data_IF_098435477088
#
_entry.id   IF_098435477088
#
_cell.length_a   1.000
_cell.length_b   1.000
_cell.length_c   1.000
_cell.angle_alpha   90.00
_cell.angle_beta   90.00
_cell.angle_gamma   90.00
#
_symmetry.space_group_name_H-M   'P 1'
#
loop_
_entity.id
_entity.type
_entity.pdbx_description
1 polymer ?
#
# COMPACT_ATOMS: atom_id res chain seq x y z
N UNK A 1 7.21 2.82 -10.40
CA UNK A 1 6.63 1.63 -10.03
C UNK A 1 7.02 0.96 -8.57
N UNK A 2 6.35 0.70 -7.72
CA UNK A 2 7.10 -0.25 -6.78
C UNK A 2 6.57 -1.97 -6.48
N UNK A 3 7.95 -2.28 -6.56
CA UNK A 3 7.65 -3.87 -6.41
C UNK A 3 7.89 -4.25 -4.68
N UNK A 4 6.36 -4.67 -4.18
CA UNK A 4 5.98 -4.96 -2.62
C UNK A 4 5.78 -6.45 -2.68
N UNK A 5 6.67 -7.31 -2.99
CA UNK A 5 6.37 -8.40 -2.67
C UNK A 5 6.18 -9.08 -1.03
N UNK A 6 5.62 -9.95 -0.91
CA UNK A 6 5.06 -10.27 0.61
C UNK A 6 6.12 -10.26 1.61
N UNK A 7 6.06 -10.44 2.42
CA UNK A 7 6.81 -10.59 3.68
C UNK A 7 6.11 -10.87 4.63
N UNK A 8 5.79 -12.44 4.48
CA UNK A 8 4.71 -13.13 5.25
C UNK A 8 5.64 -14.64 6.17
N UNK A 9 5.35 -14.35 7.32
CA UNK A 9 6.34 -14.76 8.36
C UNK A 9 5.81 -16.35 8.19
N UNK A 10 3.91 -16.46 8.43
CA UNK A 10 3.49 -17.58 8.22
C UNK A 10 2.80 -18.60 6.96
N UNK A 11 3.14 -17.96 5.96
CA UNK A 11 3.09 -18.39 4.74
C UNK A 11 4.19 -18.38 3.87
N UNK A 12 5.46 -18.78 4.52
CA UNK A 12 6.68 -19.12 3.34
C UNK A 12 7.27 -17.56 2.70
N UNK A 13 6.67 -16.45 2.74
CA UNK A 13 7.08 -15.12 2.20
C UNK A 13 8.15 -14.86 2.87
N UNK A 14 9.42 -15.27 2.80
CA UNK A 14 10.39 -15.15 4.18
C UNK A 14 11.37 -15.05 3.07
N UNK A 15 11.81 -14.52 1.81
CA UNK A 15 12.54 -14.00 0.98
C UNK A 15 13.45 -12.95 1.87
N UNK A 16 14.58 -13.31 2.27
CA UNK A 16 15.71 -12.34 2.37
C UNK A 16 15.77 -11.03 1.93
N UNK A 17 16.35 -9.96 2.65
CA UNK A 17 16.13 -8.65 1.77
C UNK A 17 17.19 -8.65 0.75
N UNK A 18 18.60 -9.48 0.65
CA UNK A 18 19.65 -9.90 -0.28
C UNK A 18 18.99 -10.08 -1.41
N UNK A 19 18.14 -11.48 -0.88
CA UNK A 19 17.69 -12.42 -2.45
C UNK A 19 16.42 -11.47 -3.08
N UNK A 20 15.55 -10.75 -2.26
CA UNK A 20 14.64 -9.99 -2.93
C UNK A 20 15.50 -8.90 -3.99
N UNK A 21 16.85 -8.28 -3.18
CA UNK A 21 17.46 -7.00 -4.34
C UNK A 21 17.94 -8.15 -5.33
N UNK A 22 18.72 -8.98 -5.60
CA UNK A 22 19.00 -9.67 -6.67
C UNK A 22 18.18 -9.71 -7.44
N UNK A 23 16.72 -10.43 -7.31
CA UNK A 23 15.58 -10.86 -7.81
C UNK A 23 15.01 -9.11 -8.80
N UNK A 24 14.67 -8.31 -7.51
CA UNK A 24 14.96 -6.84 -8.16
C UNK A 24 16.00 -6.55 -9.66
N UNK A 25 17.25 -6.89 -9.26
CA UNK A 25 18.28 -6.31 -10.18
C UNK A 25 17.99 -7.35 -11.50
N UNK A 26 17.38 -8.34 -11.19
CA UNK A 26 17.00 -9.30 -12.50
C UNK A 26 15.64 -8.38 -13.72
N UNK A 27 15.24 -8.26 -12.76
CA UNK A 27 13.71 -7.57 -13.46
C UNK A 27 14.03 -6.19 -13.77
N UNK A 28 15.08 -5.34 -13.21
CA UNK A 28 15.66 -4.31 -13.58
C UNK A 28 16.50 -3.97 -14.40
N UNK A 29 17.62 -4.99 -14.96
CA UNK A 29 17.85 -5.44 -16.06
C UNK A 29 17.14 -5.61 -17.16
N UNK A 30 15.72 -6.52 -17.05
CA UNK A 30 14.99 -6.93 -18.34
C UNK A 30 14.12 -5.87 -18.84
N UNK A 31 14.27 -4.80 -17.94
CA UNK A 31 12.78 -3.64 -18.29
C UNK A 31 14.31 -2.66 -19.09
N UNK A 32 15.47 -2.52 -18.43
CA UNK A 32 16.32 -1.61 -19.04
C UNK A 32 16.60 -2.61 -20.68
N UNK A 33 16.71 -3.68 -20.57
CA UNK A 33 17.10 -4.56 -21.94
C UNK A 33 16.11 -4.39 -23.13
N UNK A 34 15.03 -4.13 -22.34
CA UNK A 34 14.02 -3.87 -23.38
C UNK A 34 13.70 -2.40 -23.67
N UNK A 35 14.19 -1.84 -23.67
CA UNK A 35 13.97 -0.33 -23.53
C UNK A 35 12.44 0.36 -23.15
N UNK A 36 12.46 0.06 -21.71
CA UNK A 36 10.97 0.29 -21.20
C UNK A 36 11.15 1.67 -20.21
N UNK A 37 10.59 2.64 -20.62
CA UNK A 37 10.36 4.05 -19.74
C UNK A 37 9.74 3.72 -18.39
N UNK A 38 10.52 2.69 -17.65
CA UNK A 38 9.31 2.66 -16.52
C UNK A 38 10.74 2.66 -15.07
N UNK A 39 10.80 3.38 -14.21
CA UNK A 39 11.01 2.97 -12.72
C UNK A 39 11.13 2.69 -12.04
N UNK A 40 11.45 1.48 -11.81
CA UNK A 40 11.58 0.36 -10.41
C UNK A 40 11.74 0.94 -9.11
N UNK A 41 11.53 0.48 -8.27
CA UNK A 41 11.76 0.77 -7.01
C UNK A 41 11.16 -0.40 -6.30
N UNK A 42 11.98 -0.79 -4.96
CA UNK A 42 12.07 -2.07 -4.20
C UNK A 42 11.24 -1.63 -2.82
N UNK A 43 10.42 -2.53 -2.32
CA UNK A 43 9.55 -2.71 -1.05
C UNK A 43 8.91 -3.75 -0.69
N UNK A 44 8.52 -4.00 0.85
CA UNK A 44 7.97 -5.35 1.01
C UNK A 44 6.43 -4.82 1.28
N UNK A 45 5.50 -5.64 0.95
CA UNK A 45 4.35 -5.68 1.48
C UNK A 45 4.11 -6.44 2.66
N UNK A 46 4.32 -6.03 3.96
CA UNK A 46 4.39 -6.50 5.33
C UNK A 46 3.49 -7.10 5.83
N UNK A 47 3.32 -8.50 6.19
CA UNK A 47 2.17 -8.70 7.17
C UNK A 47 2.68 -8.44 8.48
N UNK A 48 1.22 -7.25 9.49
CA UNK A 48 1.79 -7.34 10.32
C UNK A 48 2.24 -8.49 11.64
N UNK A 49 3.01 -7.98 12.33
CA UNK A 49 3.38 -9.63 13.72
C UNK A 49 4.31 -8.44 14.57
N UNK A 50 4.00 -8.22 15.63
CA UNK A 50 5.04 -8.05 16.98
C UNK A 50 6.75 -7.83 16.31
N UNK A 51 6.58 -9.20 15.79
CA UNK A 51 8.38 -9.55 15.57
C UNK A 51 8.87 -8.66 14.41
N UNK A 52 7.76 -8.14 13.49
CA UNK A 52 7.80 -7.50 11.95
C UNK A 52 8.74 -6.19 12.78
N UNK A 53 8.93 -5.37 14.34
CA UNK A 53 8.92 -4.11 14.75
C UNK A 53 10.51 -4.22 14.86
N UNK A 54 11.10 -5.25 14.96
CA UNK A 54 12.44 -5.83 14.88
C UNK A 54 13.35 -6.47 14.25
N UNK A 55 12.52 -7.12 13.07
CA UNK A 55 13.30 -7.07 11.94
C UNK A 55 13.15 -5.75 11.25
N UNK A 56 12.43 -4.80 11.16
CA UNK A 56 12.84 -3.51 10.60
C UNK A 56 13.48 -2.76 11.63
N UNK A 57 13.68 -2.98 12.80
CA UNK A 57 15.03 -2.36 13.35
C UNK A 57 16.02 -2.78 13.00
N UNK A 58 16.55 -4.27 12.50
CA UNK A 58 17.86 -4.90 12.04
C UNK A 58 17.69 -4.56 9.91
N UNK A 59 16.90 -3.76 10.09
CA UNK A 59 16.99 -4.17 8.16
C UNK A 59 16.62 -5.57 7.44
N UNK A 60 16.19 -6.17 8.56
CA UNK A 60 15.94 -7.59 7.77
C UNK A 60 14.35 -7.76 7.23
N UNK A 61 13.63 -6.44 6.58
CA UNK A 61 12.55 -6.69 5.84
C UNK A 61 12.85 -5.21 5.12
N UNK A 62 12.65 -4.88 3.55
CA UNK A 62 12.25 -3.84 3.34
C UNK A 62 11.35 -2.78 3.31
N UNK A 63 11.74 -1.43 3.38
CA UNK A 63 10.95 -0.09 3.62
C UNK A 63 10.50 0.28 2.18
N UNK A 64 9.86 1.15 1.71
CA UNK A 64 9.41 1.61 0.42
C UNK A 64 10.65 1.85 -0.16
N UNK A 65 11.14 1.79 -0.77
CA UNK A 65 12.87 2.54 -1.80
C UNK A 65 13.78 2.64 -0.39
N UNK A 66 13.65 4.28 -0.20
CA UNK A 66 14.46 4.89 0.34
C UNK A 66 13.97 5.75 1.58
N UNK A 67 12.63 5.84 1.64
CA UNK A 67 12.03 6.24 2.64
C UNK A 67 11.92 5.67 3.62
N UNK A 68 11.08 6.68 4.78
CA UNK A 68 10.77 5.62 6.33
C UNK A 68 9.41 4.96 5.80
N UNK A 69 8.69 5.17 4.94
CA UNK A 69 7.57 4.64 5.03
C UNK A 69 7.37 2.52 4.87
N UNK A 70 6.13 2.33 5.26
CA UNK A 70 6.17 0.44 5.39
C UNK A 70 5.02 0.44 5.16
N UNK A 71 4.70 -0.28 3.75
CA UNK A 71 3.47 -0.84 3.57
C UNK A 71 3.13 -1.81 4.14
N UNK A 72 1.88 -2.16 4.97
CA UNK A 72 1.63 -3.04 6.39
C UNK A 72 0.11 -3.48 5.47
N UNK A 73 -0.08 -4.90 5.63
CA UNK A 73 -1.19 -5.33 5.82
C UNK A 73 -0.99 -6.30 6.56
N UNK A 74 -3.08 -6.98 7.09
CA UNK A 74 -3.19 -7.25 8.02
C UNK A 74 -3.75 -8.54 7.70
N UNK A 75 -4.60 -9.40 8.28
CA UNK A 75 -5.32 -10.29 8.34
C UNK A 75 -6.63 -9.63 8.06
N UNK A 76 -7.27 -10.17 7.24
CA UNK A 76 -8.91 -9.46 6.80
C UNK A 76 -9.67 -9.41 8.15
N UNK A 77 -9.87 -10.46 9.12
CA UNK A 77 -10.13 -10.50 10.26
C UNK A 77 -10.14 -9.75 11.53
N UNK A 78 -8.62 -9.26 11.52
CA UNK A 78 -7.79 -8.56 12.22
C UNK A 78 -9.12 -7.50 12.98
N UNK A 79 -8.79 -6.86 14.17
CA UNK A 79 -9.80 -6.00 14.82
C UNK A 79 -8.97 -4.74 14.71
N UNK A 80 -10.04 -3.66 14.98
CA UNK A 80 -9.34 -2.01 14.87
C UNK A 80 -7.76 -2.08 15.62
N UNK A 81 -7.97 -1.99 17.01
CA UNK A 81 -7.74 -2.33 18.21
C UNK A 81 -5.92 -2.45 17.73
N UNK A 82 -5.74 -3.68 16.84
CA UNK A 82 -4.62 -4.59 16.84
C UNK A 82 -3.89 -3.21 15.55
N UNK A 83 -4.92 -2.46 14.97
CA UNK A 83 -4.18 -1.67 13.20
C UNK A 83 -3.64 -0.58 14.28
N UNK A 84 -4.57 -0.19 15.24
CA UNK A 84 -4.50 1.16 16.04
C UNK A 84 -2.66 0.77 16.67
N UNK A 85 -2.75 -0.21 17.34
CA UNK A 85 -1.14 -0.93 18.26
C UNK A 85 -0.44 -0.69 17.11
N UNK A 86 -0.33 -1.29 15.87
CA UNK A 86 0.40 -1.50 15.01
C UNK A 86 0.70 -0.01 14.74
N UNK A 87 0.12 0.77 14.10
CA UNK A 87 -0.01 2.26 13.68
C UNK A 87 1.26 3.35 14.90
N UNK A 88 0.50 2.97 16.33
CA UNK A 88 1.22 3.68 17.39
C UNK A 88 3.15 2.94 16.89
N UNK A 89 3.21 1.28 17.36
CA UNK A 89 4.20 1.09 17.41
C UNK A 89 5.28 1.11 16.26
N UNK A 90 4.96 1.36 14.81
CA UNK A 90 5.55 1.68 14.20
C UNK A 90 6.03 3.23 14.27
N UNK A 91 5.16 4.24 14.51
CA UNK A 91 5.06 5.67 14.31
C UNK A 91 6.28 6.13 15.47
N UNK A 92 6.09 5.14 16.77
CA UNK A 92 7.26 5.12 17.94
C UNK A 92 8.47 5.04 17.35
N UNK A 93 9.18 4.04 16.30
CA UNK A 93 10.01 4.11 15.36
C UNK A 93 10.05 5.21 15.05
N UNK A 94 9.58 5.79 14.28
CA UNK A 94 10.09 7.13 13.44
C UNK A 94 10.05 6.65 11.73
N UNK A 95 8.76 5.40 11.72
CA UNK A 95 8.33 4.86 10.50
C UNK A 95 6.87 5.37 10.22
N UNK A 96 6.60 5.91 8.98
CA UNK A 96 5.34 6.13 8.50
C UNK A 96 4.53 4.88 7.81
N UNK A 97 3.20 4.32 8.47
CA UNK A 97 3.24 2.87 8.63
C UNK A 97 2.17 3.37 7.09
N UNK A 98 1.89 2.80 6.16
CA UNK A 98 0.72 2.38 4.70
C UNK A 98 0.20 1.58 5.07
N UNK A 99 -1.47 2.02 5.83
CA UNK A 99 -1.54 0.84 5.30
C UNK A 99 -2.26 0.37 3.86
N UNK A 100 -1.99 -1.02 3.54
CA UNK A 100 -2.80 -1.57 2.79
C UNK A 100 -4.05 -2.12 2.78
N UNK A 101 -4.73 -1.85 1.20
CA UNK A 101 -5.94 -1.73 0.55
C UNK A 101 -6.93 -2.46 1.95
N UNK A 102 -7.16 -1.09 2.84
CA UNK A 102 -8.24 -0.46 4.08
C UNK A 102 -9.71 -0.96 3.58
N UNK A 103 -10.05 -0.96 2.31
CA UNK A 103 -11.23 -1.45 2.15
C UNK A 103 -11.63 -3.36 2.70
N UNK A 104 -10.75 -4.31 2.59
CA UNK A 104 -10.58 -5.19 2.79
C UNK A 104 -10.49 -5.83 4.31
N UNK A 105 -10.56 -4.78 5.05
CA UNK A 105 -10.79 -5.01 6.41
C UNK A 105 -11.77 -5.32 6.61
N UNK A 106 -13.10 -6.56 7.41
CA UNK A 106 -13.91 -6.94 7.52
C UNK A 106 -15.31 -5.54 7.78
N UNK A 107 -14.82 -4.57 8.48
CA UNK A 107 -15.59 -3.53 8.50
C UNK A 107 -15.00 -2.66 8.34
N UNK A 108 -15.08 -1.54 7.34
CA UNK A 108 -14.36 -0.19 7.29
C UNK A 108 -15.46 0.52 7.71
N UNK A 109 -14.76 0.89 8.98
CA UNK A 109 -15.25 1.66 10.12
C UNK A 109 -15.97 3.16 9.72
N UNK A 110 -16.25 4.14 10.29
CA UNK A 110 -16.42 5.58 9.73
C UNK A 110 -15.60 6.01 9.47
N UNK A 111 -15.48 7.47 9.32
CA UNK A 111 -14.42 8.37 9.13
C UNK A 111 -13.45 8.77 10.11
N UNK A 112 -14.68 8.55 10.73
CA UNK A 112 -13.67 9.03 12.18
C UNK A 112 -12.27 8.21 12.60
N UNK A 113 -12.72 6.98 12.19
CA UNK A 113 -11.65 6.01 12.38
C UNK A 113 -10.48 5.69 11.50
N UNK A 114 -10.49 6.09 10.12
CA UNK A 114 -9.85 6.17 9.22
C UNK A 114 -8.82 7.86 9.42
N UNK A 115 -9.26 8.79 10.47
CA UNK A 115 -9.01 10.12 10.35
C UNK A 115 -8.13 10.12 11.53
N UNK A 116 -8.94 8.99 12.52
CA UNK A 116 -7.85 9.06 14.05
C UNK A 116 -6.23 8.17 13.18
N UNK A 117 -6.36 6.84 12.97
CA UNK A 117 -5.50 6.52 11.74
C UNK A 117 -3.89 7.49 11.55
N UNK A 118 -4.92 8.80 10.62
CA UNK A 118 -4.30 9.72 9.94
C UNK A 118 -3.34 10.67 10.77
N UNK A 119 -4.18 10.79 11.96
CA UNK A 119 -3.47 11.78 12.46
C UNK A 119 -2.98 10.77 13.51
N UNK A 120 -2.51 10.05 13.61
CA UNK A 120 -1.52 9.33 14.67
C UNK A 120 -0.17 9.51 13.43
N UNK A 121 0.08 9.66 12.51
CA UNK A 121 0.88 9.52 11.20
C UNK A 121 0.80 8.11 9.97
N UNK A 122 -0.20 7.52 9.98
CA UNK A 122 -0.47 6.48 9.13
C UNK A 122 -1.13 7.21 7.71
N UNK A 123 -0.76 6.35 6.85
CA UNK A 123 -1.37 6.83 5.25
C UNK A 123 -2.10 5.18 4.81
N UNK A 124 -3.15 5.84 3.75
CA UNK A 124 -3.79 4.78 3.59
C UNK A 124 -4.09 4.82 2.51
N UNK A 125 -3.75 3.39 2.08
CA UNK A 125 -4.04 2.86 0.22
C UNK A 125 -5.22 2.20 0.45
N UNK A 126 -5.83 2.30 -0.78
CA UNK A 126 -7.22 0.83 -1.39
C UNK A 126 -6.49 0.69 -2.64
N UNK A 127 -7.60 -0.51 -3.12
CA UNK A 127 -7.05 -1.03 -4.58
C UNK A 127 -7.78 -0.01 -5.48
N UNK A 128 -7.33 -0.30 -6.69
CA UNK A 128 -7.81 0.54 -7.98
C UNK A 128 -9.20 -0.32 -8.14
N UNK A 129 -8.86 -2.13 -8.27
CA UNK A 129 -10.59 -2.59 -8.73
C UNK A 129 -11.48 -2.46 -7.63
N UNK A 130 -11.23 -1.52 -6.21
CA UNK A 130 -12.60 -1.52 -5.19
C UNK A 130 -13.23 -0.12 -5.34
N UNK A 131 -12.39 0.55 -6.35
CA UNK A 131 -12.26 2.25 -6.54
C UNK A 131 -13.33 2.05 -7.78
N UNK A 132 -12.77 0.85 -8.71
CA UNK A 132 -13.55 0.66 -10.21
C UNK A 132 -15.34 -0.48 -9.67
N UNK A 133 -15.02 -0.98 -8.39
CA UNK A 133 -16.34 -1.53 -7.81
C UNK A 133 -16.18 -3.59 -8.36
N UNK A 134 -14.96 -3.82 -8.96
CA UNK A 134 -14.69 -4.71 -9.11
C UNK A 134 -15.27 -5.92 -7.79
N UNK A 135 -15.40 -5.47 -6.63
CA UNK A 135 -15.70 -6.02 -5.46
C UNK A 135 -17.02 -5.85 -5.16
N UNK A 136 -18.14 -5.45 -5.67
CA UNK A 136 -19.25 -4.95 -5.19
C UNK A 136 -19.48 -3.59 -4.99
N UNK A 137 -20.32 -2.89 -5.47
CA UNK A 137 -21.41 -0.99 -5.31
C UNK A 137 -21.24 -1.16 -3.68
N UNK A 138 -21.40 -1.44 -2.85
CA UNK A 138 -21.49 -1.38 -1.63
C UNK A 138 -19.49 -1.06 -0.82
N UNK A 139 -18.92 -2.43 -1.68
CA UNK A 139 -17.49 -1.27 -1.20
C UNK A 139 -17.05 -0.42 -2.18
N UNK A 140 -17.33 -0.12 -3.05
CA UNK A 140 -17.13 0.76 -4.19
C UNK A 140 -17.77 2.41 -3.75
N UNK A 141 -19.07 2.37 -3.15
CA UNK A 141 -19.39 3.38 -2.14
C UNK A 141 -18.92 4.07 -1.29
N UNK A 142 -18.06 2.73 -0.30
CA UNK A 142 -17.47 3.44 0.76
C UNK A 142 -16.14 3.77 0.57
N UNK A 143 -15.49 3.24 -0.19
CA UNK A 143 -13.90 3.94 -0.88
C UNK A 143 -14.28 5.42 -1.33
N UNK A 144 -15.02 5.56 -2.74
CA UNK A 144 -15.52 6.67 -2.81
C UNK A 144 -15.76 7.83 -1.37
N UNK A 145 -16.42 7.39 -0.43
CA UNK A 145 -16.59 8.64 0.48
C UNK A 145 -15.08 8.47 1.50
N UNK A 146 -13.83 7.57 1.78
CA UNK A 146 -13.08 7.88 2.10
C UNK A 146 -12.31 8.77 1.05
N UNK A 147 -12.19 8.74 -0.02
CA UNK A 147 -11.67 9.60 -1.18
C UNK A 147 -12.70 11.04 -1.57
N UNK A 148 -14.04 10.93 -0.79
CA UNK A 148 -14.73 12.27 -1.14
C UNK A 148 -14.18 13.17 0.30
N UNK A 149 -13.84 12.22 1.70
CA UNK A 149 -12.91 12.79 2.94
C UNK A 149 -11.78 13.26 2.71
N UNK A 150 -10.79 12.94 2.15
CA UNK A 150 -10.06 12.81 1.93
C UNK A 150 -8.54 12.03 2.55
N UNK A 151 -9.21 10.75 2.71
CA UNK A 151 -8.51 9.79 3.78
C UNK A 151 -7.62 8.96 3.30
N UNK A 152 -7.87 8.80 2.03
CA UNK A 152 -6.92 8.12 0.95
C UNK A 152 -5.43 8.48 0.39
N UNK A 153 -4.83 8.04 0.72
CA UNK A 153 -3.41 8.83 0.18
C UNK A 153 -2.60 8.30 -1.17
N UNK A 154 -3.31 7.24 -1.09
CA UNK A 154 -2.43 6.18 -2.58
C UNK A 154 -4.17 5.09 -2.81
N UNK A 155 -3.96 5.29 -4.50
CA UNK A 155 -4.94 3.85 -4.81
C UNK A 155 -3.58 3.21 -5.96
N UNK A 156 -3.34 2.08 -5.27
CA UNK A 156 -2.57 0.89 -6.13
C UNK A 156 -3.37 -0.36 -6.51
N UNK A 157 -2.26 -1.20 -7.78
CA UNK A 157 -2.98 -1.80 -8.59
C UNK A 157 -3.31 -3.45 -7.64
N UNK A 158 -2.33 -3.78 -6.69
CA UNK A 158 -2.13 -4.75 -6.09
C UNK A 158 -2.15 -6.15 -6.91
N UNK A 159 -1.40 -5.81 -7.96
CA UNK A 159 -1.60 -6.84 -9.48
C UNK A 159 0.05 -7.90 -9.20
N UNK A 160 -1.42 -8.97 -9.23
CA UNK A 160 -0.53 -10.04 -8.87
C UNK A 160 0.09 -11.43 -10.43
N UNK A 161 -0.90 -10.88 -11.12
CA UNK A 161 -0.93 -11.06 -12.43
C UNK A 161 -0.92 -11.25 -13.75
N UNK A 162 -0.12 -11.45 -14.93
CA UNK A 162 -0.44 -10.98 -15.87
C UNK A 162 -1.63 -9.48 -16.47
N UNK A 163 -2.63 -10.11 -15.64
CA UNK A 163 -4.08 -9.28 -16.25
C UNK A 163 -3.77 -7.62 -16.12
N UNK A 164 -3.25 -6.93 -17.20
CA UNK A 164 -3.07 -5.57 -16.54
C UNK A 164 -3.14 -4.94 -15.65
N UNK A 165 -3.00 -3.89 -14.98
CA UNK A 165 -3.71 -2.81 -13.75
C UNK A 165 -4.64 -2.16 -14.04
N UNK A 166 -5.86 -2.22 -13.71
CA UNK A 166 -7.10 -1.15 -13.64
C UNK A 166 -6.66 0.06 -13.26
N UNK A 167 -5.70 0.53 -13.60
CA UNK A 167 -4.90 2.19 -12.79
C UNK A 167 -5.02 3.27 -13.61
N UNK A 168 -5.16 2.59 -14.95
CA UNK A 168 -5.87 3.75 -16.03
C UNK A 168 -7.12 3.72 -15.63
N UNK A 169 -7.92 2.97 -15.66
CA UNK A 169 -9.70 3.26 -15.36
C UNK A 169 -9.70 3.81 -13.74
N UNK A 170 -8.77 3.46 -12.93
CA UNK A 170 -9.11 4.04 -11.82
C UNK A 170 -8.69 5.65 -11.56
N UNK A 171 -7.91 6.20 -12.65
CA UNK A 171 -7.72 7.25 -12.39
C UNK A 171 -8.59 8.25 -13.48
N UNK A 172 -9.86 7.53 -14.28
CA UNK A 172 -10.35 7.87 -15.16
C UNK A 172 -11.06 8.29 -14.62
N UNK A 173 -11.96 7.19 -13.75
CA UNK A 173 -12.96 7.25 -13.15
C UNK A 173 -12.83 8.28 -11.83
N UNK A 174 -11.86 7.98 -11.13
CA UNK A 174 -11.32 9.49 -9.96
C UNK A 174 -11.55 10.61 -10.43
N UNK A 175 -10.82 11.17 -11.52
CA UNK A 175 -10.59 11.98 -12.25
C UNK A 175 -12.36 12.65 -12.68
N UNK A 176 -12.96 12.03 -13.09
CA UNK A 176 -14.50 12.25 -13.59
C UNK A 176 -15.04 12.73 -12.37
N UNK A 177 -15.11 11.84 -11.26
CA UNK A 177 -15.85 11.77 -10.03
C UNK A 177 -15.65 12.70 -8.87
N UNK A 178 -13.97 13.60 -8.90
CA UNK A 178 -13.14 13.77 -8.11
C UNK A 178 -12.58 14.90 -8.00
N UNK A 179 -12.54 15.40 -9.96
CA UNK A 179 -11.40 16.34 -10.24
C UNK A 179 -10.01 16.02 -10.58
N UNK A 180 -9.42 16.41 -11.48
CA UNK A 180 -7.95 15.85 -12.01
C UNK A 180 -6.63 16.02 -10.86
N UNK A 181 -7.13 17.20 -9.77
CA UNK A 181 -5.98 17.29 -9.04
C UNK A 181 -6.38 16.26 -7.61
N UNK A 182 -7.74 15.60 -7.33
CA UNK A 182 -7.42 14.01 -6.40
C UNK A 182 -6.82 13.30 -6.93
N UNK A 183 -7.42 12.93 -8.44
CA UNK A 183 -6.21 12.09 -9.11
C UNK A 183 -5.13 12.26 -9.06
N UNK A 184 -4.37 13.14 -9.86
CA UNK A 184 -3.13 13.22 -9.33
C UNK A 184 -2.60 12.57 -8.15
N UNK A 185 -3.19 13.57 -6.87
CA UNK A 185 -2.71 13.68 -5.73
C UNK A 185 -2.35 11.84 -5.30
N UNK A 186 -3.81 11.31 -5.93
CA UNK A 186 -3.71 9.30 -5.57
C UNK A 186 -3.02 8.65 -6.13
N UNK A 187 -3.07 9.05 -7.20
CA UNK A 187 -2.25 7.99 -8.29
C UNK A 187 -0.65 8.54 -8.98
N UNK A 188 -0.32 9.69 -8.16
CA UNK A 188 1.17 10.42 -8.77
C UNK A 188 1.82 10.86 -7.46
N UNK A 189 1.59 10.30 -6.54
CA UNK A 189 1.84 10.92 -5.02
C UNK A 189 3.57 10.64 -4.48
N UNK A 190 4.06 11.41 -5.10
CA UNK A 190 5.34 11.31 -5.17
C UNK A 190 5.64 11.43 -3.45
N UNK A 191 5.51 11.65 -2.30
CA UNK A 191 5.97 11.81 -1.46
C UNK A 191 6.36 10.46 -0.85
N UNK A 192 5.87 8.93 -1.47
CA UNK A 192 6.38 7.86 -1.15
C UNK A 192 8.24 7.66 -2.05
N UNK A 193 8.37 9.21 -2.74
CA UNK A 193 9.99 8.68 -3.24
C UNK A 193 10.83 9.46 -2.20
N UNK A 194 10.48 10.69 -1.54
CA UNK A 194 11.33 11.34 -0.38
C UNK A 194 11.88 10.65 0.49
#
# INVERSE_FOLDING_TARGET
LFLTPHYRPYQDFLATPQRIRDLFTKVVSQVQNRNLNIRLHLGNEIFYSIEVIDLLRKDKVLKMGNSDMVLIEFATGDDHETIIEAVHNLVSLKLRPIIAHVERYGKLRNHEYYSGLKRMGSLIQVNAGAVLGHYGKPLQKRVCLLIKHKLVDFIASDAHDEFGSCLKDARLFVEKKFGFQTAESLLNNKSILI
#
